data_IF_456384934198
#
_entry.id   IF_456384934198
#
_cell.length_a   1.000
_cell.length_b   1.000
_cell.length_c   1.000
_cell.angle_alpha   90.00
_cell.angle_beta   90.00
_cell.angle_gamma   90.00
#
_symmetry.space_group_name_H-M   'P 1'
#
loop_
_entity.id
_entity.type
_entity.pdbx_description
1 polymer ?
#
# COMPACT_ATOMS: atom_id res chain seq x y z
N UNK A 1 -19.40 -6.19 6.89
CA UNK A 1 -20.06 -4.41 6.30
C UNK A 1 -19.92 -4.32 5.10
N UNK A 2 -20.40 -4.23 4.22
CA UNK A 2 -20.60 -4.00 2.73
C UNK A 2 -20.28 -2.11 3.38
N UNK A 3 -19.18 -1.77 2.98
CA UNK A 3 -18.48 -0.35 2.89
C UNK A 3 -19.81 0.28 2.16
N UNK A 4 -20.41 1.73 2.48
CA UNK A 4 -21.34 2.02 2.19
C UNK A 4 -20.60 2.53 0.64
N UNK A 5 -21.29 2.48 -0.88
CA UNK A 5 -20.84 2.72 -2.06
C UNK A 5 -19.82 1.97 -2.79
N UNK A 6 -19.62 1.27 -2.50
CA UNK A 6 -19.02 -0.11 -3.28
C UNK A 6 -19.94 -1.03 -4.58
N UNK A 7 -19.67 -0.65 -5.97
CA UNK A 7 -20.46 -2.02 -6.71
C UNK A 7 -19.39 -2.17 -7.52
N UNK A 8 -20.14 -3.29 -8.20
CA UNK A 8 -19.14 -4.71 -9.18
C UNK A 8 -17.64 -4.85 -8.70
N UNK A 9 -17.35 -5.51 -7.01
CA UNK A 9 -16.52 -5.21 -6.12
C UNK A 9 -15.95 -6.73 -6.36
N UNK A 10 -14.57 -7.07 -7.29
CA UNK A 10 -14.10 -8.26 -6.77
C UNK A 10 -12.84 -7.99 -6.07
N UNK A 11 -12.88 -9.34 -5.30
CA UNK A 11 -11.45 -9.39 -4.45
C UNK A 11 -10.28 -10.48 -4.83
N UNK A 12 -9.06 -9.99 -4.78
CA UNK A 12 -8.28 -10.80 -5.42
C UNK A 12 -7.13 -11.11 -4.23
N UNK A 13 -7.06 -12.43 -4.33
CA UNK A 13 -5.66 -12.69 -2.95
C UNK A 13 -4.85 -12.52 -3.55
N UNK A 14 -3.96 -11.74 -2.49
CA UNK A 14 -2.31 -11.91 -2.55
C UNK A 14 -1.93 -12.31 -1.35
N UNK A 15 -0.65 -12.16 -1.16
CA UNK A 15 0.40 -12.09 0.22
C UNK A 15 0.72 -10.11 0.27
N UNK A 16 0.95 -9.97 1.48
CA UNK A 16 1.23 -8.36 1.88
C UNK A 16 3.03 -8.85 2.23
N UNK A 17 3.34 -7.67 2.58
CA UNK A 17 5.41 -7.27 2.86
C UNK A 17 5.52 -8.19 3.88
N UNK A 18 4.86 -8.67 4.69
CA UNK A 18 5.08 -9.51 5.97
C UNK A 18 4.79 -10.81 5.42
N UNK A 19 4.51 -11.31 4.10
CA UNK A 19 3.74 -12.52 3.62
C UNK A 19 3.08 -13.31 4.43
N UNK A 20 1.97 -12.52 4.99
CA UNK A 20 0.59 -12.82 5.39
C UNK A 20 -0.07 -13.19 4.28
N UNK A 21 -1.66 -13.43 4.19
CA UNK A 21 -2.40 -13.33 3.19
C UNK A 21 -3.22 -12.02 3.34
N UNK A 22 -3.27 -11.51 2.21
CA UNK A 22 -3.87 -10.39 2.09
C UNK A 22 -5.20 -10.42 0.91
N UNK A 23 -5.57 -9.29 0.68
CA UNK A 23 -6.75 -9.57 -0.45
C UNK A 23 -6.64 -7.76 -1.08
N UNK A 24 -6.37 -7.69 -2.53
CA UNK A 24 -6.51 -6.34 -3.07
C UNK A 24 -8.22 -6.73 -3.49
N UNK A 25 -9.06 -5.75 -2.79
CA UNK A 25 -10.23 -5.34 -3.57
C UNK A 25 -10.50 -4.58 -4.65
N UNK A 26 -10.97 -4.62 -5.82
CA UNK A 26 -11.08 -3.76 -7.12
C UNK A 26 -12.37 -3.46 -7.16
N UNK A 27 -13.16 -2.35 -7.62
CA UNK A 27 -14.21 -1.75 -7.92
C UNK A 27 -14.57 -0.65 -8.30
N UNK A 28 -15.78 -0.21 -8.30
CA UNK A 28 -16.20 1.11 -8.47
C UNK A 28 -16.78 1.31 -6.84
N UNK A 29 -16.22 3.28 -6.65
CA UNK A 29 -17.06 3.87 -5.35
C UNK A 29 -18.08 4.96 -5.94
N UNK A 30 -19.16 5.28 -5.42
CA UNK A 30 -19.71 6.49 -5.67
C UNK A 30 -19.05 7.67 -4.40
N UNK A 31 -19.25 8.93 -5.42
CA UNK A 31 -18.13 9.89 -5.03
C UNK A 31 -18.97 11.01 -5.54
N UNK A 32 -19.28 11.39 -5.24
CA UNK A 32 -19.99 13.03 -5.83
C UNK A 32 -21.31 12.61 -6.50
N UNK A 33 -22.23 11.31 -6.47
CA UNK A 33 -23.14 11.25 -7.33
C UNK A 33 -22.30 10.51 -8.79
N UNK A 34 -21.30 10.18 -8.73
CA UNK A 34 -20.54 9.81 -10.02
C UNK A 34 -20.19 8.22 -9.43
N UNK A 35 -19.54 7.64 -10.62
CA UNK A 35 -18.97 5.78 -10.03
C UNK A 35 -17.51 6.12 -10.43
N UNK A 36 -16.71 6.21 -9.56
CA UNK A 36 -14.75 6.40 -9.93
C UNK A 36 -14.23 4.58 -9.63
N UNK A 37 -13.44 4.49 -10.38
CA UNK A 37 -12.78 3.00 -10.44
C UNK A 37 -12.06 3.12 -8.71
N UNK A 38 -11.48 1.97 -8.21
CA UNK A 38 -11.04 2.33 -6.78
C UNK A 38 -10.67 0.46 -6.77
N UNK A 39 -9.55 1.12 -5.94
CA UNK A 39 -8.84 -0.33 -5.07
C UNK A 39 -8.48 0.01 -3.66
N UNK A 40 -8.43 -1.13 -2.58
CA UNK A 40 -7.93 -1.40 -1.73
C UNK A 40 -7.52 -2.46 -1.15
N UNK A 41 -6.49 -2.07 -0.16
CA UNK A 41 -6.45 -3.73 0.71
C UNK A 41 -6.87 -3.73 1.16
N UNK A 42 -7.11 -4.99 1.59
CA UNK A 42 -8.19 -5.59 3.20
C UNK A 42 -9.58 -4.61 3.44
N UNK A 43 -9.68 -4.28 4.47
CA UNK A 43 -9.91 -3.22 4.67
C UNK A 43 -9.55 -1.69 4.76
N UNK A 44 -9.05 -2.00 3.99
CA UNK A 44 -7.90 -0.39 4.56
C UNK A 44 -8.62 0.83 3.40
N UNK A 45 -8.55 1.85 3.25
CA UNK A 45 -8.38 3.11 2.61
C UNK A 45 -8.76 2.77 1.32
N UNK A 46 -9.55 3.27 0.66
CA UNK A 46 -9.51 3.17 -0.91
C UNK A 46 -8.55 4.02 -1.72
N UNK A 47 -7.96 3.94 -2.88
CA UNK A 47 -7.43 4.57 -3.69
C UNK A 47 -8.29 4.52 -4.56
N UNK A 48 -8.37 6.17 -5.83
CA UNK A 48 -8.83 6.05 -6.50
C UNK A 48 -8.06 5.96 -8.06
N UNK A 49 -8.60 5.44 -9.10
CA UNK A 49 -7.71 4.99 -9.90
C UNK A 49 -8.46 5.45 -11.10
N UNK A 50 -8.01 6.01 -11.90
CA UNK A 50 -7.89 6.85 -13.01
C UNK A 50 -8.26 6.12 -14.16
N UNK A 51 -9.32 5.54 -14.96
CA UNK A 51 -9.53 5.15 -16.30
C UNK A 51 -9.34 5.37 -17.49
N UNK A 52 -9.48 6.62 -17.99
CA UNK A 52 -9.02 7.05 -18.88
C UNK A 52 -6.90 6.71 -19.60
N UNK A 53 -6.42 6.90 -18.53
CA UNK A 53 -5.16 7.00 -18.79
C UNK A 53 -3.90 5.15 -18.31
N UNK A 54 -5.15 4.41 -17.51
CA UNK A 54 -4.76 3.10 -17.00
C UNK A 54 -3.06 2.53 -17.23
N UNK A 55 -3.20 2.44 -18.62
CA UNK A 55 -1.96 1.37 -18.99
C UNK A 55 -1.00 2.41 -18.71
N UNK A 56 -0.80 3.60 -18.79
CA UNK A 56 0.34 4.86 -18.70
C UNK A 56 0.72 4.98 -17.19
N UNK A 57 -0.42 5.34 -16.38
CA UNK A 57 -0.51 5.35 -15.06
C UNK A 57 0.22 4.34 -14.30
N UNK A 58 -0.32 2.90 -14.53
CA UNK A 58 0.62 2.00 -13.74
C UNK A 58 1.97 1.66 -13.98
N UNK A 59 1.96 2.07 -15.24
CA UNK A 59 3.37 2.03 -15.93
C UNK A 59 4.41 2.64 -15.09
N UNK A 60 4.23 4.36 -15.56
CA UNK A 60 4.50 4.93 -14.50
C UNK A 60 4.71 4.90 -12.84
N UNK A 61 3.99 4.58 -12.37
CA UNK A 61 3.66 4.21 -10.81
C UNK A 61 4.60 3.22 -10.24
N UNK A 62 4.26 2.14 -11.45
CA UNK A 62 5.91 1.37 -10.78
C UNK A 62 6.99 1.64 -11.18
N UNK A 63 7.30 2.09 -12.53
CA UNK A 63 9.01 2.56 -12.90
C UNK A 63 9.58 3.97 -11.44
N UNK A 64 8.59 4.82 -11.13
CA UNK A 64 8.96 5.88 -9.76
C UNK A 64 8.89 4.63 -8.72
N UNK A 65 8.26 3.81 -8.11
CA UNK A 65 8.67 3.35 -6.91
C UNK A 65 9.66 2.09 -7.03
N UNK A 66 9.88 1.62 -7.89
CA UNK A 66 11.21 0.88 -8.63
C UNK A 66 12.15 1.59 -8.73
N UNK A 67 12.53 2.81 -8.93
CA UNK A 67 13.31 4.08 -8.85
C UNK A 67 13.71 4.29 -7.66
N UNK A 68 12.75 4.51 -6.88
CA UNK A 68 12.91 4.86 -4.75
C UNK A 68 13.30 3.77 -4.58
N UNK A 69 13.14 2.74 -4.53
CA UNK A 69 13.46 1.24 -4.06
C UNK A 69 14.68 1.33 -4.35
N UNK A 70 15.47 1.24 -5.63
CA UNK A 70 16.71 1.46 -6.12
C UNK A 70 17.43 2.10 -5.14
N UNK A 71 17.12 3.80 -5.14
CA UNK A 71 17.46 4.50 -4.37
C UNK A 71 18.30 4.27 -2.52
N UNK A 72 16.50 3.80 -2.21
CA UNK A 72 16.89 3.79 -0.69
C UNK A 72 16.32 2.39 0.00
N UNK A 73 15.53 1.78 -0.97
CA UNK A 73 15.25 0.37 -0.22
C UNK A 73 16.12 -0.59 0.19
N UNK A 74 17.23 -0.61 0.02
CA UNK A 74 18.57 -1.46 0.78
C UNK A 74 19.34 -0.49 2.07
N UNK A 75 18.50 0.79 2.44
CA UNK A 75 19.14 1.03 3.62
C UNK A 75 17.94 0.37 4.59
N UNK A 76 19.12 -0.60 5.46
CA UNK A 76 18.39 -1.26 6.65
C UNK A 76 17.55 -0.47 7.27
N UNK A 77 16.24 0.38 7.82
CA UNK A 77 16.15 0.94 9.11
C UNK A 77 16.04 0.02 9.98
N UNK A 78 17.10 -0.12 10.26
CA UNK A 78 17.06 -1.12 11.37
C UNK A 78 17.48 0.23 12.45
N UNK A 79 16.84 0.00 13.42
CA UNK A 79 16.93 1.10 14.68
C UNK A 79 18.15 0.76 14.95
N UNK A 80 18.46 2.18 15.59
CA UNK A 80 20.44 2.06 16.13
C UNK A 80 20.41 1.28 17.10
N UNK A 81 21.28 0.39 18.03
CA UNK A 81 20.96 -0.67 18.71
C UNK A 81 21.32 0.46 19.78
N UNK A 82 20.31 0.45 21.24
CA UNK A 82 20.82 1.47 22.48
C UNK A 82 22.28 0.97 22.95
N UNK A 83 22.98 2.20 22.79
CA UNK A 83 24.27 2.06 23.56
C UNK A 83 24.34 1.78 24.84
N UNK A 84 24.95 0.91 24.91
CA UNK A 84 24.90 0.60 26.59
C UNK A 84 25.87 1.95 27.45
N UNK A 85 24.93 2.18 28.31
CA UNK A 85 24.91 3.21 29.11
C UNK A 85 26.08 3.27 29.89
N UNK A 86 27.95 3.90 29.74
CA UNK A 86 28.81 3.39 30.97
C UNK A 86 28.73 3.38 32.02
N UNK A 87 27.49 3.15 32.68
CA UNK A 87 27.65 3.18 34.22
C UNK A 87 27.31 1.92 34.86
N UNK A 88 27.98 0.93 34.34
CA UNK A 88 27.55 -0.37 35.23
C UNK A 88 29.11 -1.06 35.49
N UNK A 89 30.16 0.04 35.49
CA UNK A 89 31.54 -0.84 36.20
C UNK A 89 31.99 0.32 36.89
N UNK A 90 31.33 0.33 38.16
CA UNK A 90 31.34 0.67 39.61
C UNK A 90 30.79 0.37 40.75
N UNK A 91 30.50 -1.36 40.59
CA UNK A 91 30.18 -1.90 41.76
C UNK A 91 30.87 -3.24 42.57
#
# INVERSE_FOLDING_TARGET
>A
MNAEGWRYERAIPTVDVTGQPARVVVGLVEQGGRLAAALRVDDGKAALVPLETGGELLKALRETLESWWRLDGHRDLTPPEPRPSADAELA
#
